data_IF_530347263619
#
_entry.id   IF_530347263619
#
_cell.length_a   1.000
_cell.length_b   1.000
_cell.length_c   1.000
_cell.angle_alpha   90.00
_cell.angle_beta   90.00
_cell.angle_gamma   90.00
#
_symmetry.space_group_name_H-M   'P 1'
#
loop_
_entity.id
_entity.type
_entity.pdbx_description
1 polymer ?
#
# COMPACT_ATOMS: atom_id res chain seq x y z
N UNK A 1 19.67 -11.53 -53.80
CA UNK A 1 19.89 -10.52 -53.02
C UNK A 1 18.69 -9.84 -52.02
N UNK A 2 17.36 -11.00 -51.89
CA UNK A 2 16.33 -10.18 -51.34
C UNK A 2 16.34 -10.59 -49.86
N UNK A 3 16.87 -11.92 -49.33
CA UNK A 3 16.59 -12.50 -48.23
C UNK A 3 17.24 -11.48 -46.95
N UNK A 4 18.49 -11.17 -47.23
CA UNK A 4 18.97 -10.61 -46.24
C UNK A 4 19.13 -8.97 -46.03
N UNK A 5 17.64 -8.41 -46.16
CA UNK A 5 17.27 -7.55 -45.34
C UNK A 5 16.13 -7.26 -44.25
N UNK A 6 15.80 -8.87 -44.49
CA UNK A 6 14.62 -9.12 -43.57
C UNK A 6 14.87 -9.37 -42.31
N UNK A 7 16.43 -9.18 -41.97
CA UNK A 7 16.80 -10.40 -40.49
C UNK A 7 17.37 -9.04 -40.02
N UNK A 8 17.40 -7.73 -40.35
CA UNK A 8 17.59 -6.47 -39.18
C UNK A 8 16.78 -5.85 -38.52
N UNK A 9 15.41 -5.94 -38.94
CA UNK A 9 14.17 -5.79 -38.55
C UNK A 9 13.55 -6.10 -37.38
N UNK A 10 14.44 -7.54 -36.88
CA UNK A 10 13.85 -8.48 -35.94
C UNK A 10 14.71 -7.59 -34.10
N UNK A 11 15.55 -6.73 -34.63
CA UNK A 11 16.85 -6.45 -33.53
C UNK A 11 16.18 -5.54 -32.78
N UNK A 12 15.22 -4.28 -33.86
CA UNK A 12 14.31 -3.63 -33.41
C UNK A 12 13.53 -3.88 -32.47
N UNK A 13 13.21 -4.99 -32.24
CA UNK A 13 12.30 -5.18 -31.16
C UNK A 13 12.28 -4.33 -29.60
N UNK A 14 11.35 -3.63 -29.34
CA UNK A 14 11.35 -2.66 -28.17
C UNK A 14 11.82 -3.46 -27.10
N UNK A 15 12.92 -3.07 -26.24
CA UNK A 15 12.84 -3.90 -24.78
C UNK A 15 12.05 -3.78 -24.09
N UNK A 16 10.80 -4.57 -24.15
CA UNK A 16 9.86 -4.87 -23.03
C UNK A 16 10.65 -4.66 -21.54
N UNK A 17 11.12 -3.85 -21.23
CA UNK A 17 11.69 -4.09 -19.95
C UNK A 17 10.59 -4.60 -18.98
N UNK A 18 10.78 -5.88 -18.87
CA UNK A 18 9.94 -6.42 -18.06
C UNK A 18 10.12 -6.16 -16.44
N UNK A 19 9.15 -5.95 -15.81
CA UNK A 19 9.19 -4.88 -14.55
C UNK A 19 9.57 -6.26 -13.47
N UNK A 20 10.54 -6.24 -12.85
CA UNK A 20 11.02 -7.69 -12.31
C UNK A 20 10.74 -7.78 -10.82
N UNK A 21 10.57 -9.18 -9.98
CA UNK A 21 10.27 -8.88 -8.71
C UNK A 21 10.76 -8.20 -8.16
N UNK A 22 12.25 -7.44 -8.35
CA UNK A 22 12.74 -6.74 -7.04
C UNK A 22 12.28 -5.09 -7.25
N UNK A 23 11.68 -5.46 -8.76
CA UNK A 23 11.30 -3.76 -8.81
C UNK A 23 9.60 -3.84 -8.47
N UNK A 24 8.79 -4.64 -8.50
CA UNK A 24 7.53 -4.79 -7.70
C UNK A 24 7.48 -4.73 -5.79
N UNK A 25 8.68 -5.68 -5.70
CA UNK A 25 9.02 -5.27 -4.00
C UNK A 25 9.12 -3.97 -3.45
N UNK A 26 10.49 -3.36 -4.25
CA UNK A 26 10.56 -2.01 -4.12
C UNK A 26 9.62 -1.28 -3.95
N UNK A 27 8.88 -1.13 -5.07
CA UNK A 27 7.30 -0.35 -5.35
C UNK A 27 6.66 -0.51 -4.03
N UNK A 28 6.60 -1.51 -3.88
CA UNK A 28 5.41 -2.32 -2.43
C UNK A 28 5.85 -1.37 -1.17
N UNK A 29 7.12 -1.57 -0.76
CA UNK A 29 7.70 -1.20 0.26
C UNK A 29 7.44 0.11 0.56
N UNK A 30 8.19 1.11 -0.64
CA UNK A 30 8.31 2.72 -0.69
C UNK A 30 6.06 2.53 -0.69
N UNK A 31 5.56 2.22 -1.02
CA UNK A 31 3.84 2.56 -1.01
C UNK A 31 3.61 2.13 0.37
N UNK A 32 4.04 0.99 1.38
CA UNK A 32 3.88 1.18 3.03
C UNK A 32 4.30 1.88 3.59
N UNK A 33 5.17 2.14 3.22
CA UNK A 33 6.31 3.57 4.09
C UNK A 33 5.73 4.82 3.96
N UNK A 34 5.03 5.07 2.81
CA UNK A 34 4.04 6.17 2.83
C UNK A 34 2.50 6.24 4.11
N UNK A 35 2.12 4.47 4.00
CA UNK A 35 1.19 4.80 4.71
C UNK A 35 1.27 4.32 6.35
N UNK A 36 2.36 4.90 6.87
CA UNK A 36 3.30 5.13 8.00
C UNK A 36 3.32 6.36 8.39
N UNK A 37 4.06 7.00 7.39
CA UNK A 37 4.15 8.05 7.51
C UNK A 37 2.46 9.04 7.62
N UNK A 38 1.68 8.76 6.42
CA UNK A 38 0.22 9.40 6.90
C UNK A 38 -0.61 8.43 7.47
N UNK A 39 -0.50 7.63 8.36
CA UNK A 39 -0.73 7.38 9.64
C UNK A 39 -0.52 8.15 10.83
N UNK A 40 0.64 8.21 10.95
CA UNK A 40 1.46 9.40 11.99
C UNK A 40 0.90 10.89 11.87
N UNK A 41 0.81 11.17 10.59
CA UNK A 41 0.09 12.55 10.19
C UNK A 41 -1.58 12.94 10.44
N UNK A 42 -2.13 11.34 10.40
CA UNK A 42 -3.54 11.32 10.74
C UNK A 42 -3.72 11.65 12.46
N UNK A 43 -2.91 10.77 13.05
CA UNK A 43 -2.78 11.29 14.24
C UNK A 43 -2.31 12.54 15.49
N UNK A 44 -1.70 13.39 14.04
CA UNK A 44 -1.55 14.55 14.48
C UNK A 44 -2.51 15.52 14.25
N UNK A 45 -3.58 15.25 12.97
CA UNK A 45 -4.31 15.91 12.20
C UNK A 45 -5.39 16.07 12.95
N UNK A 46 -6.42 15.32 13.80
CA UNK A 46 -6.99 14.34 14.81
C UNK A 46 -7.02 16.03 15.94
N UNK A 47 -8.49 15.83 15.98
CA UNK A 47 -8.89 17.29 16.21
C UNK A 47 -8.92 17.70 18.01
N UNK A 48 -9.27 16.16 18.21
CA UNK A 48 -9.96 15.67 19.75
C UNK A 48 -9.74 14.57 19.99
N UNK A 49 -9.97 13.88 21.28
CA UNK A 49 -9.61 12.78 21.95
C UNK A 49 -10.54 11.60 21.00
N UNK A 50 -11.87 11.90 21.33
CA UNK A 50 -12.45 11.15 20.11
C UNK A 50 -12.57 11.10 18.77
N UNK A 51 -12.19 11.87 18.02
CA UNK A 51 -11.45 11.65 16.77
C UNK A 51 -10.19 11.03 16.49
N UNK A 52 -9.42 11.45 17.38
CA UNK A 52 -8.14 10.76 17.45
C UNK A 52 -8.40 8.78 17.54
N UNK A 53 -8.99 8.66 18.38
CA UNK A 53 -9.52 7.28 18.79
C UNK A 53 -10.46 6.55 17.78
N UNK A 54 -11.01 7.56 17.24
CA UNK A 54 -12.00 7.09 15.72
C UNK A 54 -11.20 6.33 14.80
N UNK A 55 -10.08 7.47 14.52
CA UNK A 55 -9.10 7.19 13.35
C UNK A 55 -7.69 5.86 13.47
N UNK A 56 -7.97 5.92 14.91
CA UNK A 56 -7.01 4.56 15.18
C UNK A 56 -7.51 3.29 15.18
N UNK A 57 -8.90 3.40 15.53
CA UNK A 57 -9.13 2.08 15.22
C UNK A 57 -9.64 1.60 13.83
N UNK A 58 -9.73 2.70 12.74
CA UNK A 58 -10.14 2.78 11.62
C UNK A 58 -8.98 2.36 10.88
N UNK A 59 -7.87 2.97 11.14
CA UNK A 59 -6.65 2.71 10.61
C UNK A 59 -5.78 1.18 11.14
N UNK A 60 -6.18 0.39 12.25
CA UNK A 60 -5.91 -0.47 13.00
C UNK A 60 -6.34 -1.82 12.05
N UNK A 61 -7.98 -1.37 11.95
CA UNK A 61 -8.68 -2.27 11.32
C UNK A 61 -8.15 -2.72 9.51
N UNK A 62 -8.13 -1.39 9.15
CA UNK A 62 -7.28 -1.51 8.05
C UNK A 62 -5.92 -1.91 7.89
N UNK A 63 -5.33 -1.68 8.59
CA UNK A 63 -4.01 -2.83 8.49
C UNK A 63 -3.80 -3.96 8.71
N UNK A 64 -5.06 -4.26 9.72
CA UNK A 64 -4.99 -6.23 9.51
C UNK A 64 -5.59 -6.60 8.52
N UNK A 65 -6.61 -5.73 7.48
CA UNK A 65 -7.11 -6.40 6.74
C UNK A 65 -5.85 -6.11 5.21
N UNK A 66 -5.14 -5.23 5.31
CA UNK A 66 -3.76 -5.25 4.52
C UNK A 66 -2.74 -6.67 4.91
N UNK A 67 -2.77 -6.70 6.32
CA UNK A 67 -1.75 -7.65 6.75
C UNK A 67 -1.68 -9.11 6.46
N UNK A 68 -3.33 -9.25 6.00
CA UNK A 68 -3.92 -10.47 5.52
C UNK A 68 -4.35 -10.70 4.06
N UNK A 69 -4.05 -9.81 3.67
CA UNK A 69 -3.76 -9.39 2.09
C UNK A 69 -2.35 -9.88 1.84
N UNK A 70 -1.30 -8.62 2.46
CA UNK A 70 0.38 -9.47 2.14
C UNK A 70 0.51 -11.02 2.27
N UNK A 71 -0.30 -11.86 3.30
CA UNK A 71 0.04 -13.19 3.46
C UNK A 71 -0.81 -14.01 1.95
N UNK A 72 -1.20 -13.34 1.64
CA UNK A 72 -2.29 -14.26 1.07
C UNK A 72 -2.75 -13.02 -0.44
N UNK A 73 -1.75 -12.69 -1.17
CA UNK A 73 -1.45 -11.55 -2.08
C UNK A 73 -2.64 -11.65 -3.46
N UNK A 74 -3.07 -12.91 -3.69
CA UNK A 74 -3.83 -13.26 -4.92
C UNK A 74 -5.47 -14.17 -4.68
N UNK A 75 -5.26 -14.33 -3.41
CA UNK A 75 -6.77 -15.22 -2.76
C UNK A 75 -7.64 -13.94 -2.57
N UNK A 76 -7.94 -12.53 -2.35
CA UNK A 76 -8.86 -11.66 -2.19
C UNK A 76 -8.59 -10.17 -2.03
N UNK A 77 -9.30 -9.70 -2.50
CA UNK A 77 -8.71 -7.91 -2.86
C UNK A 77 -9.72 -7.27 -1.77
N UNK A 78 -9.13 -6.11 -1.58
CA UNK A 78 -10.15 -5.79 -0.42
C UNK A 78 -10.14 -3.74 -0.97
N UNK A 79 -11.23 -2.73 -0.95
CA UNK A 79 -11.04 -1.57 -0.95
C UNK A 79 -11.15 -1.21 0.82
N UNK A 80 -10.46 -0.37 1.19
CA UNK A 80 -10.73 0.42 2.38
C UNK A 80 -11.65 1.28 2.43
N UNK A 81 -12.54 1.54 3.08
CA UNK A 81 -13.89 2.30 3.29
C UNK A 81 -13.01 3.72 3.45
N UNK A 82 -13.47 4.94 3.12
CA UNK A 82 -13.22 6.04 3.17
C UNK A 82 -13.35 6.64 4.92
N UNK A 83 -12.76 7.37 5.51
CA UNK A 83 -13.14 7.45 7.17
C UNK A 83 -13.59 8.94 6.84
N UNK A 84 -14.34 9.17 7.82
CA UNK A 84 -15.35 10.66 8.15
C UNK A 84 -15.25 10.68 9.19
N UNK A 85 -15.22 12.33 9.98
CA UNK A 85 -15.62 12.70 10.94
C UNK A 85 -15.60 14.20 11.18
N UNK A 86 -16.01 14.93 12.02
CA UNK A 86 -16.54 16.21 12.38
C UNK A 86 -15.41 16.59 11.77
N UNK A 87 -13.71 16.36 12.17
CA UNK A 87 -12.75 17.37 11.73
C UNK A 87 -12.42 17.15 10.67
N UNK A 88 -12.23 18.45 9.90
CA UNK A 88 -12.24 18.56 8.37
C UNK A 88 -11.04 18.34 8.27
N UNK A 89 -9.73 18.72 8.87
CA UNK A 89 -7.91 18.70 9.14
C UNK A 89 -7.98 17.02 8.59
N UNK A 90 -8.62 16.15 9.28
CA UNK A 90 -8.52 14.63 9.96
C UNK A 90 -9.35 13.92 8.24
N UNK A 91 -10.09 14.41 8.03
CA UNK A 91 -10.96 13.92 6.65
C UNK A 91 -9.96 14.27 5.84
N UNK A 92 -9.47 15.19 5.12
CA UNK A 92 -8.57 15.84 4.18
C UNK A 92 -7.39 15.13 4.11
N UNK A 93 -7.06 15.01 4.86
CA UNK A 93 -5.25 14.38 5.23
C UNK A 93 -5.62 12.78 5.14
N UNK A 94 -6.87 12.46 5.71
CA UNK A 94 -6.51 10.92 5.59
C UNK A 94 -7.08 10.57 4.21
N UNK A 95 -8.16 11.49 3.37
CA UNK A 95 -8.39 11.06 1.99
C UNK A 95 -7.06 10.51 1.16
N UNK A 96 -6.29 12.34 1.22
CA UNK A 96 -5.39 12.28 0.35
C UNK A 96 -4.26 11.47 0.52
N UNK A 97 -3.59 11.14 1.94
CA UNK A 97 -2.90 10.27 2.62
C UNK A 97 -3.30 8.62 2.67
N UNK A 98 -3.37 8.39 3.98
CA UNK A 98 -3.18 6.66 4.39
C UNK A 98 -4.55 6.10 3.73
N UNK A 99 -5.83 6.81 3.03
CA UNK A 99 -6.85 5.96 2.27
C UNK A 99 -5.93 5.85 1.44
N UNK A 100 -5.31 6.41 0.19
CA UNK A 100 -4.93 6.62 -0.99
C UNK A 100 -4.06 5.87 -0.67
N UNK A 101 -2.84 6.43 -0.10
CA UNK A 101 -1.71 4.74 -0.16
C UNK A 101 -1.78 3.25 0.00
N UNK A 102 -3.10 2.96 1.15
CA UNK A 102 -3.53 1.41 1.71
C UNK A 102 -4.01 0.98 -0.02
N UNK A 103 -4.85 2.02 -0.36
CA UNK A 103 -5.70 1.78 -2.61
C UNK A 103 -4.75 1.51 -2.83
N UNK A 104 -3.52 2.16 -3.21
CA UNK A 104 -1.93 2.04 -3.74
C UNK A 104 -1.69 0.66 -3.71
N UNK A 105 -1.44 0.28 -2.49
CA UNK A 105 -0.79 -0.84 -1.88
C UNK A 105 -1.96 -2.07 -2.36
N UNK A 106 -2.74 -1.91 -2.33
CA UNK A 106 -4.01 -2.94 -3.17
C UNK A 106 -3.30 -3.36 -4.36
N UNK A 107 -3.29 -1.83 -5.47
CA UNK A 107 -3.28 -1.78 -6.53
C UNK A 107 -2.42 -3.08 -6.80
N UNK A 108 -1.30 -2.62 -6.31
CA UNK A 108 0.56 -3.15 -6.44
C UNK A 108 0.04 -4.83 -6.03
N UNK A 109 0.01 -5.16 -4.88
CA UNK A 109 -0.52 -6.27 -4.90
C UNK A 109 -1.20 -7.16 -6.03
N UNK A 110 -2.51 -6.49 -6.03
CA UNK A 110 -3.49 -6.89 -7.49
C UNK A 110 -2.30 -7.44 -8.73
N UNK A 111 -1.35 -6.42 -9.24
CA UNK A 111 -1.07 -6.53 -10.61
C UNK A 111 0.43 -7.39 -9.76
N UNK A 112 0.50 -7.87 -8.74
CA UNK A 112 1.72 -8.57 -8.29
C UNK A 112 1.27 -9.90 -8.93
N UNK A 113 0.36 -10.35 -9.22
CA UNK A 113 -0.52 -11.89 -9.14
C UNK A 113 -0.18 -12.33 -10.47
N UNK A 114 -0.18 -11.61 -11.51
CA UNK A 114 -0.02 -12.54 -13.19
C UNK A 114 1.85 -12.53 -13.33
N UNK A 115 2.48 -11.89 -11.91
CA UNK A 115 3.83 -12.14 -12.11
C UNK A 115 4.76 -13.08 -11.55
N UNK A 116 3.31 -13.44 -10.28
CA UNK A 116 3.82 -15.24 -9.83
C UNK A 116 4.89 -14.48 -8.47
N UNK A 117 4.79 -12.86 -8.42
CA UNK A 117 6.32 -12.35 -7.67
C UNK A 117 5.62 -12.49 -5.71
N UNK A 118 6.77 -13.01 -5.47
CA UNK A 118 6.21 -12.87 -3.58
C UNK A 118 6.06 -11.75 -3.28
N UNK A 119 5.52 -11.30 -1.94
CA UNK A 119 5.70 -11.00 -1.09
C UNK A 119 6.65 -10.69 -0.15
N UNK A 120 7.65 -9.95 -0.46
CA UNK A 120 8.53 -10.12 1.02
C UNK A 120 8.75 -9.54 2.18
N UNK A 121 9.07 -10.68 2.87
CA UNK A 121 8.66 -10.25 4.63
C UNK A 121 9.15 -8.76 5.20
N UNK A 122 9.47 -8.80 4.79
CA UNK A 122 10.37 -6.97 5.14
C UNK A 122 8.88 -5.53 5.15
N UNK A 123 7.69 -5.97 3.87
CA UNK A 123 6.70 -5.31 3.94
C UNK A 123 5.72 -6.20 5.02
N UNK A 124 5.35 -6.93 5.45
CA UNK A 124 4.80 -7.84 6.23
C UNK A 124 4.94 -7.36 7.20
N UNK A 125 6.13 -7.41 8.07
CA UNK A 125 7.08 -7.11 9.39
C UNK A 125 6.62 -5.29 9.64
N UNK A 126 6.88 -4.70 8.53
CA UNK A 126 6.33 -2.93 8.67
C UNK A 126 4.66 -2.83 8.64
N UNK A 127 4.06 -3.46 8.04
CA UNK A 127 2.55 -3.70 8.44
C UNK A 127 2.04 -4.15 9.89
N UNK A 128 3.10 -4.98 10.39
CA UNK A 128 2.59 -5.69 11.92
C UNK A 128 2.81 -4.31 12.61
N UNK A 129 4.15 -4.04 12.60
CA UNK A 129 4.76 -2.70 13.41
C UNK A 129 3.35 -1.85 13.43
N UNK A 130 3.40 -0.99 12.36
CA UNK A 130 2.59 -0.26 12.20
C UNK A 130 1.39 -0.33 12.80
N UNK A 131 0.61 -1.96 13.19
CA UNK A 131 -0.45 -2.04 14.17
C UNK A 131 -0.22 -2.18 15.52
N UNK A 132 0.75 -2.48 15.53
CA UNK A 132 1.10 -2.80 17.06
C UNK A 132 1.94 -1.58 17.68
N UNK A 133 2.15 -0.32 16.86
CA UNK A 133 2.21 1.37 17.23
C UNK A 133 0.72 1.81 17.20
N UNK A 134 -0.17 1.54 16.37
CA UNK A 134 -1.51 2.17 16.96
C UNK A 134 -2.20 1.33 17.91
N UNK A 135 -2.23 0.20 17.84
CA UNK A 135 -2.56 -0.18 19.31
C UNK A 135 -2.03 -0.11 20.80
N UNK A 136 -0.70 0.47 20.32
CA UNK A 136 -0.25 0.85 21.58
C UNK A 136 -0.52 2.14 22.43
N UNK A 137 -0.68 3.24 21.03
CA UNK A 137 -1.13 4.60 21.27
C UNK A 137 -2.56 4.61 21.30
N UNK A 138 -3.57 3.94 21.08
CA UNK A 138 -4.74 3.55 21.33
C UNK A 138 -4.94 3.03 23.06
N UNK A 139 -3.99 1.90 23.55
CA UNK A 139 -4.15 1.57 24.82
C UNK A 139 -3.80 2.79 25.60
N UNK A 140 -3.12 3.32 25.25
CA UNK A 140 -2.62 4.65 26.28
C UNK A 140 -3.21 6.22 25.87
N UNK A 141 -4.59 5.97 25.58
CA UNK A 141 -5.60 7.38 25.49
C UNK A 141 -6.41 7.89 25.96
#
# INVERSE_FOLDING_TARGET
>A
MKLAIVLCFFVALPVATAITCQDWSGWLLNVIKEVDYFGDRNLNDACDKDSKKAILEYMIDTLEILAMRLEMPCTFTFQPLPFSSTCASLNSSNDAGFYSSVGRTNTILTDMCPSGCPVEQEAKDEVEKMIQKLKNILSNL
#
